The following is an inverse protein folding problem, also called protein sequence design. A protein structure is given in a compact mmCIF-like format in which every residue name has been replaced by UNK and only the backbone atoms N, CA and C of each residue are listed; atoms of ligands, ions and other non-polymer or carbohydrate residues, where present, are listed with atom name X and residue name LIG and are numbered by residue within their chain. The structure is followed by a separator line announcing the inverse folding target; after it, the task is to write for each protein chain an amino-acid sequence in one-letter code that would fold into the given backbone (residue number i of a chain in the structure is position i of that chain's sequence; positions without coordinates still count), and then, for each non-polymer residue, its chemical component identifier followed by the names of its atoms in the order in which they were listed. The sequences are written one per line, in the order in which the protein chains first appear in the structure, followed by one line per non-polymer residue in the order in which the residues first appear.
data_IF_604383350774
#
_entry.id   IF_604383350774
#
_cell.length_a   1.000
_cell.length_b   1.000
_cell.length_c   1.000
_cell.angle_alpha   90.00
_cell.angle_beta   90.00
_cell.angle_gamma   90.00
#
_symmetry.space_group_name_H-M   'P 1'
#
loop_
_entity.id
_entity.type
_entity.pdbx_description
1 polymer ?
#
# COMPACT_ATOMS: atom_id res chain seq x y z
N UNK A 1 -10.52 1.69 -6.81
CA UNK A 1 -11.00 2.07 -8.15
C UNK A 1 -10.34 3.26 -8.45
N UNK A 2 -10.24 3.09 -9.42
CA UNK A 2 -9.62 3.74 -11.34
C UNK A 2 -10.50 4.94 -11.86
N UNK A 3 -11.53 4.47 -11.63
CA UNK A 3 -12.51 5.30 -11.81
C UNK A 3 -13.25 6.46 -10.95
N UNK A 4 -13.45 6.24 -9.43
CA UNK A 4 -13.09 7.04 -8.71
C UNK A 4 -12.42 8.16 -8.22
N UNK A 5 -10.91 7.50 -8.87
CA UNK A 5 -10.20 7.88 -8.46
C UNK A 5 -10.04 9.34 -9.64
N UNK A 6 -10.18 8.90 -10.78
CA UNK A 6 -10.78 9.85 -11.95
C UNK A 6 -11.59 10.76 -12.19
N UNK A 7 -12.76 10.09 -11.40
CA UNK A 7 -13.96 11.21 -11.34
C UNK A 7 -13.91 11.99 -10.33
N UNK A 8 -13.15 11.84 -8.84
CA UNK A 8 -13.14 12.67 -8.01
C UNK A 8 -12.31 13.89 -8.09
N UNK A 9 -11.09 13.74 -9.30
CA UNK A 9 -9.78 14.26 -9.17
C UNK A 9 -9.96 15.48 -10.14
N UNK A 10 -9.27 16.27 -10.26
CA UNK A 10 -8.93 17.03 -11.37
C UNK A 10 -8.65 16.40 -13.18
N UNK A 11 -8.15 15.32 -12.96
CA UNK A 11 -7.52 14.83 -14.27
C UNK A 11 -8.42 14.61 -15.23
N UNK A 12 -9.37 14.26 -15.27
CA UNK A 12 -10.22 14.13 -16.10
C UNK A 12 -11.32 16.08 -15.94
N UNK A 13 -10.99 17.10 -16.95
CA UNK A 13 -11.83 18.63 -16.83
C UNK A 13 -13.42 18.04 -16.65
N UNK A 14 -13.34 19.88 -15.82
CA UNK A 14 -15.18 19.63 -15.92
C UNK A 14 -15.83 20.40 -17.32
N UNK A 15 -15.15 20.91 -17.82
CA UNK A 15 -15.61 21.39 -19.28
C UNK A 15 -16.74 20.25 -19.99
N UNK A 16 -17.12 21.34 -21.02
CA UNK A 16 -18.21 20.71 -21.86
C UNK A 16 -19.43 19.58 -20.90
N UNK A 17 -19.42 20.22 -19.60
CA UNK A 17 -20.37 19.48 -19.06
C UNK A 17 -20.51 18.60 -18.50
N UNK A 18 -19.31 18.02 -18.05
CA UNK A 18 -18.40 17.29 -17.39
C UNK A 18 -18.28 17.47 -16.02
N UNK A 19 -19.10 18.18 -15.07
CA UNK A 19 -18.86 18.75 -14.12
C UNK A 19 -18.99 17.70 -12.93
N UNK A 20 -18.61 17.76 -11.50
CA UNK A 20 -18.76 16.49 -10.33
C UNK A 20 -19.74 16.86 -9.93
N UNK A 21 -20.75 18.27 -9.97
CA UNK A 21 -21.73 18.41 -9.22
C UNK A 21 -22.82 17.72 -8.87
N UNK A 22 -23.56 17.37 -7.45
CA UNK A 22 -24.24 16.97 -7.93
C UNK A 22 -24.06 15.40 -7.49
N UNK A 23 -25.24 14.48 -8.18
CA UNK A 23 -25.11 13.48 -8.60
C UNK A 23 -24.24 12.94 -9.80
N UNK A 24 -23.82 11.35 -10.20
CA UNK A 24 -23.77 10.91 -11.26
C UNK A 24 -23.92 11.54 -12.38
N UNK A 25 -22.94 11.90 -13.17
CA UNK A 25 -23.09 13.03 -14.01
C UNK A 25 -22.25 11.93 -15.66
N UNK A 26 -23.44 11.46 -16.60
CA UNK A 26 -23.00 10.69 -17.45
C UNK A 26 -21.93 10.98 -18.50
N UNK A 27 -22.16 12.12 -18.44
CA UNK A 27 -21.30 13.57 -19.56
C UNK A 27 -19.52 13.02 -18.98
N UNK A 28 -19.07 13.47 -17.64
CA UNK A 28 -17.99 12.76 -17.11
C UNK A 28 -18.21 11.09 -17.01
N UNK A 29 -18.40 10.40 -16.57
CA UNK A 29 -18.54 8.86 -16.80
C UNK A 29 -17.96 8.39 -17.94
N UNK A 30 -18.59 9.00 -19.02
CA UNK A 30 -17.88 8.54 -20.66
C UNK A 30 -16.32 8.81 -20.47
N UNK A 31 -16.41 9.63 -20.29
CA UNK A 31 -15.20 10.63 -19.84
C UNK A 31 -13.55 9.11 -19.39
N UNK A 32 -14.49 9.03 -18.23
CA UNK A 32 -13.92 8.34 -17.10
C UNK A 32 -13.44 6.93 -17.74
N UNK A 33 -14.83 6.51 -18.28
CA UNK A 33 -14.71 5.38 -19.09
C UNK A 33 -13.49 5.13 -19.98
N UNK A 34 -13.99 6.14 -21.03
CA UNK A 34 -12.83 6.50 -22.46
C UNK A 34 -11.65 6.33 -21.70
N UNK A 35 -10.88 7.02 -20.53
CA UNK A 35 -9.31 7.57 -20.23
C UNK A 35 -9.36 5.50 -19.78
N UNK A 36 -10.13 5.17 -18.67
CA UNK A 36 -9.43 3.90 -18.44
C UNK A 36 -9.73 2.61 -19.53
N UNK A 37 -10.47 2.80 -20.73
CA UNK A 37 -9.88 1.74 -21.65
C UNK A 37 -8.67 1.75 -22.32
N UNK A 38 -8.25 3.62 -22.55
CA UNK A 38 -7.01 3.98 -22.97
C UNK A 38 -5.88 3.61 -22.70
N UNK A 39 -6.39 3.40 -20.57
CA UNK A 39 -5.24 2.92 -20.08
C UNK A 39 -5.17 1.68 -20.42
N UNK A 40 -6.17 0.79 -20.36
CA UNK A 40 -5.96 -0.72 -20.81
C UNK A 40 -5.32 -1.20 -22.09
N UNK A 41 -5.47 -0.62 -23.14
CA UNK A 41 -5.13 -0.43 -24.40
C UNK A 41 -3.48 0.01 -24.68
N UNK A 42 -2.91 0.75 -22.89
CA UNK A 42 -1.09 1.11 -22.94
C UNK A 42 -0.85 -0.16 -22.28
N UNK A 43 -1.37 -0.68 -21.16
CA UNK A 43 -0.97 -1.68 -19.85
C UNK A 43 -0.82 -2.98 -20.11
N UNK A 44 -2.31 -3.57 -20.90
CA UNK A 44 -2.30 -4.58 -21.31
C UNK A 44 -2.84 -4.72 -23.05
N UNK A 45 -2.27 -4.46 -23.65
CA UNK A 45 -2.94 -4.22 -25.13
C UNK A 45 -3.78 -6.17 -25.89
N UNK A 46 -4.93 -5.57 -26.35
CA UNK A 46 -5.16 -6.70 -27.48
C UNK A 46 -4.55 -6.84 -28.47
N UNK A 47 -4.35 -7.86 -28.58
CA UNK A 47 -3.70 -8.55 -29.85
C UNK A 47 -4.21 -7.60 -30.97
N UNK A 48 -5.59 -7.53 -31.09
CA UNK A 48 -6.19 -6.51 -32.52
C UNK A 48 -7.22 -5.65 -31.92
N UNK A 49 -7.63 -5.07 -32.23
CA UNK A 49 -8.66 -3.75 -31.83
C UNK A 49 -8.70 -3.13 -31.12
N UNK A 50 -9.16 -2.12 -29.96
CA UNK A 50 -9.02 -1.64 -28.60
C UNK A 50 -9.94 -1.88 -27.59
N UNK A 51 -9.79 -1.64 -26.22
CA UNK A 51 -10.33 -1.60 -24.97
C UNK A 51 -11.80 -1.00 -25.52
N UNK A 52 -11.85 0.45 -26.63
CA UNK A 52 -13.23 0.76 -26.73
C UNK A 52 -14.33 0.17 -27.65
N UNK A 53 -13.42 -0.93 -28.11
CA UNK A 53 -14.87 -1.93 -28.76
C UNK A 53 -15.19 -2.89 -28.57
N UNK A 54 -14.60 -3.24 -27.13
CA UNK A 54 -15.54 -4.42 -26.33
C UNK A 54 -16.34 -4.50 -25.97
N UNK A 55 -16.99 -5.72 -26.37
CA UNK A 55 -18.87 -5.87 -25.99
C UNK A 55 -19.09 -7.22 -24.89
N UNK A 56 -17.91 -7.98 -25.06
CA UNK A 56 -18.27 -9.07 -24.21
C UNK A 56 -16.61 -9.41 -23.65
N UNK A 57 -16.67 -10.04 -22.54
CA UNK A 57 -15.02 -10.54 -21.85
C UNK A 57 -15.55 -12.55 -21.94
N UNK A 58 -15.16 -13.38 -21.80
CA UNK A 58 -15.08 -14.29 -21.41
C UNK A 58 -13.38 -15.28 -21.42
N UNK A 59 -13.75 -16.17 -20.90
CA UNK A 59 -12.38 -17.26 -20.59
C UNK A 59 -12.45 -18.98 -21.23
N UNK A 60 -11.64 -18.88 -22.25
CA UNK A 60 -11.17 -19.60 -23.20
C UNK A 60 -10.17 -20.56 -22.77
N UNK A 61 -10.37 -21.85 -22.57
CA UNK A 61 -8.49 -22.55 -22.36
C UNK A 61 -7.56 -21.66 -21.37
N UNK A 62 -8.18 -21.28 -20.18
CA UNK A 62 -7.16 -20.54 -19.30
C UNK A 62 -6.79 -19.14 -19.65
N UNK A 63 -7.06 -18.71 -21.09
CA UNK A 63 -7.01 -17.39 -21.87
C UNK A 63 -8.18 -16.35 -21.56
N UNK A 64 -7.54 -15.06 -22.24
CA UNK A 64 -8.78 -14.22 -22.07
C UNK A 64 -9.27 -13.99 -23.09
N UNK A 65 -10.29 -14.22 -23.64
CA UNK A 65 -11.49 -14.50 -25.00
C UNK A 65 -12.37 -13.01 -24.57
N UNK A 66 -11.83 -12.13 -26.08
CA UNK A 66 -12.28 -10.58 -26.01
C UNK A 66 -13.22 -10.44 -27.37
N UNK A 67 -14.64 -10.06 -26.66
CA UNK A 67 -15.75 -9.85 -28.48
C UNK A 67 -15.32 -8.63 -28.69
N UNK A 68 -15.16 -8.03 -29.90
CA UNK A 68 -15.49 -6.66 -30.24
C UNK A 68 -16.73 -6.09 -31.12
N UNK A 69 -16.89 -5.12 -31.30
CA UNK A 69 -18.26 -4.33 -31.73
C UNK A 69 -18.65 -4.91 -33.06
N UNK A 70 -17.92 -5.10 -33.82
CA UNK A 70 -17.58 -6.35 -35.18
C UNK A 70 -17.95 -7.68 -35.21
N UNK A 71 -18.28 -8.02 -34.18
CA UNK A 71 -18.32 -9.32 -34.07
C UNK A 71 -16.76 -10.08 -33.94
N UNK A 72 -15.92 -9.44 -34.17
CA UNK A 72 -14.79 -10.49 -34.16
C UNK A 72 -14.16 -11.08 -32.39
N UNK A 73 -13.19 -11.26 -32.44
CA UNK A 73 -13.03 -12.55 -31.50
C UNK A 73 -11.27 -12.10 -31.19
N UNK A 74 -11.14 -11.63 -30.34
CA UNK A 74 -9.37 -11.63 -30.00
C UNK A 74 -9.05 -12.12 -28.56
N UNK A 75 -7.86 -11.73 -27.63
CA UNK A 75 -7.21 -11.83 -26.98
C UNK A 75 -6.35 -10.58 -26.78
N UNK A 76 -5.40 -10.68 -25.86
CA UNK A 76 -4.29 -10.39 -24.95
C UNK A 76 -3.10 -10.18 -26.39
N UNK A 77 -2.19 -9.39 -26.65
CA UNK A 77 -1.31 -9.35 -27.26
C UNK A 77 0.03 -9.99 -26.52
N UNK A 78 0.25 -10.06 -25.42
CA UNK A 78 0.93 -11.06 -24.31
C UNK A 78 -0.44 -12.03 -23.46
N UNK A 79 -0.51 -12.83 -23.99
CA UNK A 79 -1.21 -14.13 -23.20
C UNK A 79 -1.09 -14.35 -21.92
N UNK A 80 0.05 -13.92 -21.62
CA UNK A 80 0.88 -14.17 -20.01
C UNK A 80 0.74 -13.12 -18.47
N UNK A 81 -0.09 -11.69 -19.96
CA UNK A 81 -0.80 -10.56 -18.90
C UNK A 81 -2.16 -10.93 -17.87
N UNK A 82 -2.85 -12.30 -18.71
CA UNK A 82 -4.12 -12.90 -17.80
C UNK A 82 -3.54 -13.63 -16.46
N UNK A 83 -3.65 -13.07 -15.40
CA UNK A 83 -3.48 -13.94 -14.41
C UNK A 83 -4.57 -14.70 -13.75
N UNK A 84 -5.72 -13.97 -13.63
CA UNK A 84 -7.10 -14.99 -13.44
C UNK A 84 -8.10 -14.56 -13.28
N UNK A 85 -9.75 -15.04 -12.79
CA UNK A 85 -10.92 -14.14 -12.96
C UNK A 85 -11.78 -14.83 -11.34
N UNK A 86 -12.74 -13.96 -11.78
CA UNK A 86 -13.90 -14.66 -11.04
C UNK A 86 -15.27 -14.59 -11.86
N UNK A 87 -15.92 -15.75 -11.31
CA UNK A 87 -17.48 -15.70 -11.61
C UNK A 87 -17.15 -16.70 -12.77
N UNK A 88 -18.15 -16.84 -13.41
CA UNK A 88 -18.46 -17.84 -14.83
C UNK A 88 -17.39 -17.67 -15.76
N UNK A 89 -16.51 -18.38 -16.52
CA UNK A 89 -16.06 -18.56 -17.44
C UNK A 89 -16.55 -17.84 -19.02
N UNK A 90 -17.83 -18.06 -18.90
CA UNK A 90 -18.82 -17.35 -20.14
C UNK A 90 -18.92 -16.23 -19.85
N UNK A 91 -19.12 -16.02 -18.82
CA UNK A 91 -19.86 -14.31 -18.19
C UNK A 91 -18.66 -13.95 -16.79
N UNK A 92 -17.24 -13.65 -16.98
CA UNK A 92 -16.06 -13.55 -15.49
C UNK A 92 -16.87 -12.24 -14.62
N UNK A 93 -17.02 -11.64 -13.74
CA UNK A 93 -17.74 -10.86 -12.75
C UNK A 93 -16.19 -10.16 -12.43
N UNK A 94 -14.96 -10.46 -12.78
CA UNK A 94 -13.89 -10.06 -12.64
C UNK A 94 -12.09 -10.76 -13.24
N UNK A 95 -11.82 -9.99 -13.79
CA UNK A 95 -10.64 -10.47 -14.90
C UNK A 95 -9.21 -9.55 -14.17
N UNK A 96 -8.71 -10.59 -13.77
CA UNK A 96 -7.43 -10.10 -13.06
C UNK A 96 -6.29 -10.23 -14.47
N UNK A 97 -5.39 -9.06 -14.10
CA UNK A 97 -4.15 -8.65 -15.32
C UNK A 97 -3.05 -8.29 -14.64
N UNK A 98 -1.93 -8.28 -15.05
CA UNK A 98 -0.96 -7.69 -14.48
C UNK A 98 0.00 -7.48 -15.89
N UNK A 99 0.64 -6.04 -15.52
CA UNK A 99 1.66 -5.15 -16.25
C UNK A 99 3.23 -5.03 -15.36
N UNK A 100 3.81 -4.99 -16.19
CA UNK A 100 5.34 -4.20 -15.06
C UNK A 100 5.35 -4.59 -13.40
N UNK A 101 4.81 -5.87 -13.06
CA UNK A 101 4.58 -6.46 -11.52
C UNK A 101 3.15 -6.01 -10.94
N UNK A 102 2.76 -5.05 -11.23
CA UNK A 102 0.87 -4.52 -11.20
C UNK A 102 0.04 -5.23 -11.22
N UNK A 103 -0.78 -5.50 -10.41
CA UNK A 103 -1.72 -6.08 -11.14
C UNK A 103 -3.06 -4.66 -11.39
N UNK A 104 -4.01 -5.20 -12.36
CA UNK A 104 -5.17 -4.43 -12.80
C UNK A 104 -5.90 -6.07 -12.43
N UNK A 105 -7.62 -5.38 -12.25
CA UNK A 105 -8.81 -5.87 -12.10
C UNK A 105 -9.34 -5.27 -12.70
N UNK A 106 -10.19 -5.77 -13.77
CA UNK A 106 -11.76 -5.46 -14.49
C UNK A 106 -12.61 -5.95 -13.92
N UNK A 107 -13.61 -5.13 -12.95
CA UNK A 107 -14.75 -5.62 -12.45
C UNK A 107 -16.14 -5.30 -13.86
N UNK A 108 -16.69 -6.38 -13.42
CA UNK A 108 -17.97 -6.47 -14.09
C UNK A 108 -19.13 -6.77 -13.84
N UNK A 109 -20.03 -5.81 -14.16
CA UNK A 109 -21.00 -5.56 -13.39
C UNK A 109 -22.31 -5.12 -13.48
N UNK A 110 -23.58 -6.02 -14.42
CA UNK A 110 -24.45 -5.13 -15.43
C UNK A 110 -25.34 -4.66 -14.27
N UNK A 111 -25.88 -4.68 -13.10
CA UNK A 111 -26.84 -4.38 -12.28
C UNK A 111 -26.33 -3.68 -11.78
N UNK A 112 -25.21 -2.80 -11.96
CA UNK A 112 -24.92 -1.47 -11.60
C UNK A 112 -25.05 -0.26 -12.53
N UNK A 113 -25.28 1.29 -11.92
CA UNK A 113 -25.24 2.24 -13.23
C UNK A 113 -24.61 2.23 -14.08
N UNK A 114 -22.85 2.40 -13.89
CA UNK A 114 -22.32 2.46 -14.73
C UNK A 114 -21.57 1.00 -15.47
N UNK A 115 -21.95 0.05 -15.19
CA UNK A 115 -21.69 -1.31 -15.74
C UNK A 115 -23.19 -1.67 -16.83
N UNK A 116 -24.49 -1.37 -15.87
CA UNK A 116 -25.08 -1.27 -16.88
C UNK A 116 -25.03 -0.55 -18.10
N UNK A 117 -24.74 0.99 -18.13
CA UNK A 117 -24.53 1.96 -19.39
C UNK A 117 -23.25 1.31 -20.82
N UNK A 118 -22.16 0.61 -20.16
CA UNK A 118 -21.02 -0.16 -20.51
C UNK A 118 -21.56 -1.20 -21.62
N UNK A 119 -21.02 -1.55 -22.74
CA UNK A 119 -21.42 -2.38 -23.75
C UNK A 119 -20.70 -3.72 -22.89
N UNK A 120 -19.41 -3.87 -22.54
CA UNK A 120 -18.90 -5.10 -21.93
C UNK A 120 -19.68 -5.45 -20.54
N UNK A 121 -20.70 -4.24 -19.79
CA UNK A 121 -20.31 -4.58 -18.51
C UNK A 121 -19.81 -4.26 -17.06
N UNK A 122 -18.26 -3.30 -17.97
CA UNK A 122 -17.52 -2.87 -17.05
C UNK A 122 -17.90 -2.17 -16.00
N UNK A 123 -17.84 -2.09 -14.53
CA UNK A 123 -18.13 -1.73 -13.72
C UNK A 123 -16.74 -0.20 -13.43
N UNK A 124 -15.78 -1.13 -13.39
CA UNK A 124 -14.59 -0.40 -12.26
C UNK A 124 -13.43 -0.84 -12.99
N UNK A 125 -12.57 -0.32 -13.05
CA UNK A 125 -10.86 -0.77 -13.31
C UNK A 125 -10.68 -0.71 -11.84
N UNK A 126 -9.84 -1.71 -10.88
CA UNK A 126 -9.18 -1.73 -9.85
C UNK A 126 -7.50 -1.68 -10.16
N UNK A 127 -7.09 -1.05 -9.85
CA UNK A 127 -5.31 -0.73 -10.16
C UNK A 127 -4.91 -1.07 -8.62
N UNK A 128 -3.82 -1.97 -8.37
CA UNK A 128 -2.71 -2.15 -7.35
C UNK A 128 -2.03 -1.35 -7.05
N UNK A 129 -2.59 -0.19 -6.12
CA UNK A 129 -1.75 1.18 -6.02
C UNK A 129 -0.55 1.14 -4.88
N UNK A 130 -1.30 1.55 -3.91
CA UNK A 130 -0.41 1.54 -2.22
C UNK A 130 0.40 0.30 -2.00
N UNK A 131 1.21 -0.51 -2.43
CA UNK A 131 2.30 -1.04 -2.24
C UNK A 131 2.57 -1.68 -1.05
N UNK A 132 3.16 -0.60 -0.07
CA UNK A 132 3.18 0.32 0.99
C UNK A 132 2.97 1.03 1.50
N UNK A 133 2.61 1.19 3.07
CA UNK A 133 2.06 2.51 3.61
C UNK A 133 2.95 2.32 5.10
N UNK A 134 3.35 3.68 4.88
CA UNK A 134 3.90 4.16 6.54
C UNK A 134 2.79 4.48 7.14
N UNK A 135 2.61 3.80 8.18
CA UNK A 135 2.15 4.52 9.73
C UNK A 135 3.14 4.88 10.34
N UNK A 136 2.53 6.67 10.92
CA UNK A 136 3.80 7.21 11.44
C UNK A 136 3.74 7.79 12.84
N UNK A 137 4.69 7.87 13.67
CA UNK A 137 4.57 7.77 15.30
C UNK A 137 5.54 9.26 15.10
N UNK A 138 5.73 9.58 13.86
CA UNK A 138 6.80 11.15 13.95
C UNK A 138 5.77 12.05 13.43
N UNK A 139 6.54 12.52 12.08
CA UNK A 139 6.10 14.09 12.17
C UNK A 139 4.74 14.90 11.57
N UNK A 140 3.78 13.40 11.36
CA UNK A 140 2.39 13.69 11.03
C UNK A 140 1.52 13.03 12.43
N UNK A 141 1.92 13.06 13.29
CA UNK A 141 1.18 12.67 14.77
C UNK A 141 1.65 14.11 15.82
N UNK A 142 1.28 14.36 16.65
CA UNK A 142 1.09 14.96 18.34
C UNK A 142 1.09 13.90 19.03
N UNK A 143 2.44 13.67 19.68
CA UNK A 143 2.06 12.74 20.59
C UNK A 143 3.35 12.95 21.74
N UNK A 144 2.78 13.42 22.52
CA UNK A 144 3.78 14.31 23.89
C UNK A 144 3.92 13.51 25.37
N UNK A 145 2.87 12.79 25.77
CA UNK A 145 2.73 11.98 26.93
C UNK A 145 2.35 10.58 26.64
N UNK A 146 1.99 10.07 27.65
CA UNK A 146 1.92 8.51 27.73
C UNK A 146 0.31 8.16 27.29
N UNK A 147 -0.88 8.81 27.39
CA UNK A 147 -2.01 8.81 26.81
C UNK A 147 -2.14 8.82 25.08
N UNK A 148 -1.32 9.94 24.58
CA UNK A 148 -1.20 9.96 23.40
C UNK A 148 -0.19 8.47 22.60
N UNK A 149 0.75 8.33 23.18
CA UNK A 149 1.72 7.22 22.89
C UNK A 149 0.82 5.90 22.94
N UNK A 150 0.12 5.64 24.00
CA UNK A 150 -1.25 4.69 24.17
C UNK A 150 -1.93 4.31 23.06
N UNK A 151 -2.52 5.90 22.69
CA UNK A 151 -3.49 5.52 21.68
C UNK A 151 -2.99 5.24 20.30
N UNK A 152 -1.64 5.89 19.77
CA UNK A 152 -0.81 5.42 18.55
C UNK A 152 -0.40 3.56 18.62
N UNK A 153 -0.13 3.26 19.63
CA UNK A 153 0.42 1.65 19.86
C UNK A 153 -0.86 0.64 19.67
N UNK A 154 -2.09 1.45 20.44
CA UNK A 154 -3.16 0.52 20.58
C UNK A 154 -3.86 0.47 18.75
N UNK A 155 -3.79 1.56 17.75
CA UNK A 155 -3.60 1.64 16.49
C UNK A 155 -3.54 0.62 15.67
N UNK A 156 -2.03 0.73 16.15
CA UNK A 156 -1.22 -0.34 15.85
C UNK A 156 -1.28 -1.79 15.57
N UNK A 157 -1.59 -2.13 17.27
CA UNK A 157 -2.39 -3.17 17.60
C UNK A 157 -3.19 -4.01 16.86
N UNK A 158 -4.61 -3.24 16.82
CA UNK A 158 -5.28 -3.01 16.36
C UNK A 158 -5.44 -3.89 15.14
N UNK A 159 -4.83 -2.99 14.22
CA UNK A 159 -4.12 -3.14 12.55
C UNK A 159 -3.22 -4.54 12.94
N UNK A 160 -2.55 -4.73 13.40
CA UNK A 160 -1.93 -6.24 13.39
C UNK A 160 -2.54 -7.42 13.62
N UNK A 161 -3.82 -7.15 15.14
CA UNK A 161 -4.77 -8.20 15.20
C UNK A 161 -5.88 -7.99 14.00
N UNK A 162 -5.92 -7.56 13.26
CA UNK A 162 -6.61 -7.47 12.41
C UNK A 162 -8.18 -7.20 12.52
N UNK A 163 -8.68 -6.49 14.36
CA UNK A 163 -9.54 -5.77 14.45
C UNK A 163 -9.53 -4.44 14.75
N UNK A 164 -8.85 -3.22 14.50
CA UNK A 164 -8.98 -2.43 13.89
C UNK A 164 -10.38 -1.56 13.16
N UNK A 165 -11.60 -1.12 13.54
CA UNK A 165 -12.29 -0.57 13.35
C UNK A 165 -12.91 0.57 13.06
N UNK A 166 -13.65 1.33 12.43
CA UNK A 166 -13.99 2.98 12.75
C UNK A 166 -15.30 3.04 12.39
N UNK A 167 -16.33 3.65 13.21
CA UNK A 167 -17.99 4.28 12.95
C UNK A 167 -17.47 5.68 11.82
N UNK A 168 -17.70 5.29 10.42
CA UNK A 168 -17.72 6.78 9.59
C UNK A 168 -19.37 7.18 9.54
N UNK A 169 -19.20 8.20 9.55
CA UNK A 169 -20.44 8.70 9.46
C UNK A 169 -20.85 9.77 8.05
N UNK A 170 -21.03 9.49 6.77
CA UNK A 170 -21.44 10.51 5.61
C UNK A 170 -22.10 10.55 4.68
N UNK A 171 -22.77 11.38 4.04
CA UNK A 171 -23.48 11.89 3.41
C UNK A 171 -25.08 11.40 4.10
N UNK A 172 -25.34 11.50 5.59
CA UNK A 172 -26.17 11.12 6.54
C UNK A 172 -26.71 9.08 7.03
N UNK A 173 -25.48 8.75 6.40
CA UNK A 173 -25.35 7.19 6.40
C UNK A 173 -23.90 7.11 7.41
N UNK A 174 -24.42 5.86 8.14
CA UNK A 174 -23.27 5.62 9.13
C UNK A 174 -22.85 4.16 8.55
N UNK A 175 -21.80 4.34 8.70
CA UNK A 175 -20.81 2.94 8.48
C UNK A 175 -19.64 2.17 9.04
N UNK A 176 -19.40 0.82 9.41
CA UNK A 176 -18.46 0.81 9.72
C UNK A 176 -17.30 0.19 8.84
N UNK A 177 -16.02 1.02 9.20
CA UNK A 177 -14.91 0.38 8.04
C UNK A 177 -13.82 -0.42 9.21
N UNK A 178 -13.30 -1.47 8.40
CA UNK A 178 -12.95 -2.42 8.41
C UNK A 178 -11.60 -2.79 7.87
N UNK A 179 -10.48 -3.57 8.00
CA UNK A 179 -9.78 -3.87 6.91
C UNK A 179 -10.00 -5.04 5.69
N UNK A 180 -9.66 -4.14 4.91
CA UNK A 180 -10.39 -5.16 3.69
C UNK A 180 -9.50 -6.90 3.48
N UNK A 181 -9.98 -7.78 3.25
CA UNK A 181 -10.06 -9.25 2.99
C UNK A 181 -9.18 -9.23 1.97
N UNK A 182 -7.93 -10.28 1.90
CA UNK A 182 -7.47 -10.89 0.80
C UNK A 182 -8.12 -11.15 -0.87
N UNK A 183 -8.11 -10.99 -1.43
CA UNK A 183 -8.83 -11.55 -3.10
C UNK A 183 -8.77 -12.87 -3.83
N UNK A 184 -9.44 -13.16 -3.67
CA UNK A 184 -8.74 -14.89 -4.57
C UNK A 184 -9.78 -14.55 -5.95
N UNK A 185 -8.92 -15.28 -6.82
CA UNK A 185 -8.88 -15.33 -8.18
C UNK A 185 -8.72 -17.22 -8.89
N UNK A 186 -9.60 -17.31 -9.50
CA UNK A 186 -9.32 -18.71 -10.47
C UNK A 186 -8.47 -18.27 -10.94
N UNK A 187 -7.06 -19.39 -11.05
CA UNK A 187 -5.60 -18.91 -12.24
C UNK A 187 -6.10 -18.70 -13.71
N UNK A 188 -5.74 -18.13 -14.31
CA UNK A 188 -5.47 -18.51 -15.56
C UNK A 188 -3.96 -18.87 -16.60
N UNK A 189 -3.70 -18.64 -17.69
CA UNK A 189 -2.46 -18.98 -17.96
C UNK A 189 -1.13 -17.90 -17.47
N UNK A 190 -0.98 -16.89 -17.45
CA UNK A 190 -0.49 -16.30 -16.36
C UNK A 190 0.05 -15.78 -15.39
N UNK A 191 -1.08 -16.83 -14.34
CA UNK A 191 -0.47 -17.50 -12.95
C UNK A 191 0.86 -17.97 -12.57
N UNK A 192 1.60 -17.24 -11.70
CA UNK A 192 3.02 -17.85 -11.52
C UNK A 192 2.83 -18.32 -10.01
N UNK A 193 2.23 -17.77 -9.28
CA UNK A 193 1.47 -18.28 -7.61
C UNK A 193 0.70 -18.81 -7.00
N UNK A 194 0.03 -19.56 -7.93
CA UNK A 194 -1.62 -20.27 -7.73
C UNK A 194 -0.98 -21.44 -6.52
N UNK A 195 -1.96 -21.70 -6.01
CA UNK A 195 -2.25 -22.90 -5.09
C UNK A 195 -3.19 -23.38 -5.06
N UNK A 196 -3.74 -24.50 -5.67
CA UNK A 196 -4.72 -25.46 -5.73
C UNK A 196 -5.73 -24.74 -6.87
N UNK A 197 -5.39 -23.95 -7.87
CA UNK A 197 -5.37 -23.38 -8.80
C UNK A 197 -6.33 -21.54 -9.01
N UNK A 198 -5.60 -21.39 -7.33
CA UNK A 198 -6.14 -19.86 -6.84
C UNK A 198 -5.05 -19.21 -6.59
N UNK A 199 -5.22 -17.94 -7.72
CA UNK A 199 -4.34 -17.25 -7.35
C UNK A 199 -5.18 -15.83 -6.10
N UNK A 200 -4.25 -15.98 -4.39
CA UNK A 200 -4.05 -15.08 -3.72
C UNK A 200 -3.42 -13.62 -3.83
N UNK A 201 -4.59 -12.92 -4.39
CA UNK A 201 -3.62 -11.40 -3.50
C UNK A 201 -4.36 -10.46 -2.06
N UNK A 202 -3.12 -9.92 -1.74
CA UNK A 202 -3.03 -9.14 -0.52
C UNK A 202 -4.11 -7.92 -1.15
N UNK A 203 -5.40 -7.85 -0.02
CA UNK A 203 -6.04 -6.91 -0.75
C UNK A 203 -5.68 -5.37 0.67
N UNK A 204 -4.76 -5.49 0.95
CA UNK A 204 -3.99 -4.56 1.84
C UNK A 204 -2.41 -4.20 1.51
N UNK A 205 -2.38 -2.83 1.90
CA UNK A 205 -1.26 -2.33 2.03
C UNK A 205 -0.01 -3.32 2.77
N UNK A 206 1.38 -3.19 2.35
CA UNK A 206 2.64 -4.24 3.41
C UNK A 206 2.68 -2.53 4.73
N UNK A 207 2.60 -3.16 5.52
CA UNK A 207 2.92 -1.85 6.47
C UNK A 207 4.06 -1.81 6.91
N UNK A 208 4.54 -0.37 7.21
CA UNK A 208 5.88 0.09 7.76
C UNK A 208 5.13 1.08 8.94
N UNK A 209 6.43 0.70 10.04
CA UNK A 209 5.56 2.27 11.11
C UNK A 209 6.97 2.40 11.27
N UNK A 210 6.41 4.06 11.24
CA UNK A 210 7.75 5.17 11.14
C UNK A 210 7.69 5.59 12.65
N UNK A 211 8.38 4.77 13.34
CA UNK A 211 9.21 5.38 15.20
C UNK A 211 10.08 6.78 14.51
N UNK A 212 9.80 7.29 16.26
CA UNK A 212 10.71 8.71 16.12
C UNK A 212 11.89 8.56 16.46
N UNK A 213 13.11 9.75 15.98
CA UNK A 213 14.24 9.38 16.02
C UNK A 213 15.19 9.21 17.11
N UNK A 214 16.37 9.90 17.18
CA UNK A 214 17.01 9.93 18.51
C UNK A 214 16.77 11.31 19.57
N UNK A 215 16.15 12.20 18.88
CA UNK A 215 16.67 13.19 19.82
C UNK A 215 15.57 13.12 21.15
N UNK A 216 14.08 12.91 20.87
CA UNK A 216 13.20 13.08 21.95
C UNK A 216 13.33 12.36 23.29
N UNK A 217 12.98 12.91 24.50
CA UNK A 217 12.49 11.84 25.55
C UNK A 217 11.14 11.70 25.65
N UNK A 218 10.42 10.78 26.41
CA UNK A 218 9.12 11.02 26.89
C UNK A 218 8.80 10.53 28.53
N UNK A 219 7.76 11.43 29.01
CA UNK A 219 7.57 11.01 30.50
C UNK A 219 6.85 9.93 30.62
N UNK A 220 6.55 9.20 29.51
CA UNK A 220 5.76 7.63 29.97
C UNK A 220 6.50 6.98 30.57
N UNK A 221 7.76 6.90 30.80
CA UNK A 221 8.93 6.06 31.57
C UNK A 221 9.77 7.16 32.27
N UNK A 222 10.18 6.70 33.51
CA UNK A 222 11.12 7.41 34.20
C UNK A 222 11.78 6.42 34.42
N UNK A 223 13.33 6.70 34.05
CA UNK A 223 14.35 5.88 34.34
C UNK A 223 14.72 6.07 36.08
N UNK A 224 15.77 4.91 36.37
CA UNK A 224 16.00 4.92 38.00
C UNK A 224 16.79 5.83 38.34
N UNK A 225 17.37 6.47 37.48
CA UNK A 225 18.00 7.97 37.60
C UNK A 225 17.25 8.96 37.68
N UNK A 226 15.55 8.99 37.44
CA UNK A 226 14.75 9.99 37.65
C UNK A 226 14.70 10.78 36.43
N UNK A 227 15.20 10.11 35.19
CA UNK A 227 15.30 11.36 34.04
C UNK A 227 14.14 10.04 33.20
N UNK A 228 13.43 11.14 32.19
CA UNK A 228 12.77 10.39 30.89
C UNK A 228 13.05 9.21 30.10
N UNK A 229 12.56 8.56 29.24
CA UNK A 229 13.76 7.51 29.01
C UNK A 229 13.59 8.30 27.03
N UNK A 230 14.58 7.99 26.45
CA UNK A 230 14.22 8.40 25.20
C UNK A 230 13.48 7.66 24.20
N UNK A 231 12.65 8.23 23.38
CA UNK A 231 11.25 8.08 23.25
C UNK A 231 11.53 7.15 21.90
N UNK A 232 12.25 7.17 20.95
CA UNK A 232 12.97 6.55 19.95
C UNK A 232 13.15 4.73 20.68
N UNK A 233 14.18 4.46 21.60
CA UNK A 233 14.42 3.47 22.31
C UNK A 233 12.98 2.86 22.88
N UNK A 234 11.89 3.67 23.59
CA UNK A 234 10.38 3.18 23.94
C UNK A 234 9.47 2.81 22.88
N UNK A 235 9.69 3.65 21.42
CA UNK A 235 9.32 3.47 20.40
C UNK A 235 9.52 1.75 19.86
N UNK A 236 10.99 1.38 19.63
CA UNK A 236 11.99 0.43 19.19
C UNK A 236 11.42 -0.90 20.16
N UNK A 237 11.30 -0.66 21.40
CA UNK A 237 10.39 -2.11 22.16
C UNK A 237 8.72 -2.31 22.30
N UNK A 238 8.07 -1.65 21.63
CA UNK A 238 6.82 -1.63 21.92
C UNK A 238 6.49 -1.89 20.58
N UNK A 239 6.56 -1.18 19.72
CA UNK A 239 6.13 -1.38 18.47
C UNK A 239 6.60 -3.18 17.92
N UNK A 240 7.82 -3.20 18.06
CA UNK A 240 8.29 -4.69 17.65
C UNK A 240 7.63 -5.69 18.65
N UNK A 241 7.29 -5.36 19.65
CA UNK A 241 6.61 -6.23 20.72
C UNK A 241 4.79 -6.55 20.13
N UNK A 242 4.57 -5.21 20.22
CA UNK A 242 3.11 -5.81 18.99
C UNK A 242 2.97 -6.68 18.12
N UNK A 243 4.51 -6.39 17.62
CA UNK A 243 4.62 -7.02 15.99
C UNK A 243 4.49 -8.31 16.24
N UNK A 244 4.70 -9.18 17.51
CA UNK A 244 4.63 -10.49 17.61
C UNK A 244 3.37 -11.15 17.14
N UNK A 245 2.07 -10.42 17.25
CA UNK A 245 1.41 -11.08 16.80
C UNK A 245 0.62 -11.31 15.97
N UNK A 246 1.20 -10.65 14.79
CA UNK A 246 1.66 -10.63 12.75
C UNK A 246 2.47 -11.39 12.90
N UNK A 247 3.75 -11.81 13.41
CA UNK A 247 4.60 -13.14 12.99
C UNK A 247 4.18 -14.12 14.12
N UNK A 248 3.63 -14.37 14.88
CA UNK A 248 2.80 -15.18 15.74
C UNK A 248 1.20 -15.71 15.26
N UNK A 249 1.00 -15.21 14.27
CA UNK A 249 -0.66 -15.06 13.57
C UNK A 249 -0.87 -16.29 13.96
N UNK A 250 -2.22 -16.40 14.27
CA UNK A 250 -3.32 -17.97 14.54
C UNK A 250 -3.53 -18.06 13.24
N UNK A 251 -3.23 -19.38 12.75
CA UNK A 251 -4.02 -19.84 11.22
C UNK A 251 -5.73 -19.36 11.25
N UNK A 252 -6.19 -19.03 12.28
CA UNK A 252 -7.46 -18.44 11.86
C UNK A 252 -7.48 -17.28 11.41
N UNK A 253 -6.85 -16.14 12.07
CA UNK A 253 -6.69 -15.19 11.50
C UNK A 253 -6.23 -15.14 9.98
N UNK A 254 -7.20 -14.78 9.19
CA UNK A 254 -6.87 -14.38 7.74
C UNK A 254 -6.38 -13.16 7.14
N UNK A 255 -6.42 -11.82 8.05
CA UNK A 255 -5.79 -10.63 8.12
C UNK A 255 -4.27 -11.06 8.85
N UNK A 256 -3.25 -10.13 7.93
CA UNK A 256 -1.97 -10.53 8.24
C UNK A 256 -1.20 -9.18 7.33
N UNK A 257 0.28 -8.77 8.20
CA UNK A 257 0.73 -7.55 7.48
C UNK A 257 1.90 -8.52 6.76
N UNK A 258 2.82 -9.48 7.78
CA UNK A 258 4.17 -9.71 7.16
C UNK A 258 3.73 -11.69 6.69
N UNK A 259 4.65 -11.85 5.30
CA UNK A 259 4.33 -13.01 4.77
C UNK A 259 5.63 -13.60 4.95
N UNK A 260 7.03 -13.16 5.61
CA UNK A 260 8.40 -13.45 5.61
C UNK A 260 9.05 -13.30 7.23
N UNK A 261 8.13 -13.14 7.81
CA UNK A 261 8.29 -13.04 9.87
C UNK A 261 9.34 -11.44 9.39
N UNK A 262 9.16 -10.69 8.97
CA UNK A 262 10.23 -9.68 9.35
C UNK A 262 9.18 -8.52 9.69
N UNK A 263 9.48 -7.40 10.38
CA UNK A 263 8.79 -6.43 10.91
C UNK A 263 9.87 -4.74 9.91
N UNK A 264 9.08 -4.27 9.50
CA UNK A 264 9.63 -3.02 9.14
C UNK A 264 9.43 -2.06 9.74
N UNK A 265 10.59 -1.31 10.29
CA UNK A 265 10.29 0.11 10.90
C UNK A 265 11.45 0.90 9.96
N UNK A 266 10.55 2.51 9.73
CA UNK A 266 11.28 3.14 9.46
C UNK A 266 12.17 4.07 10.53
N UNK A 267 13.24 4.38 10.16
CA UNK A 267 14.18 5.74 11.33
C UNK A 267 14.34 6.73 10.92
N UNK A 268 13.69 7.76 11.21
CA UNK A 268 13.79 8.75 11.20
C UNK A 268 15.56 9.88 11.19
N UNK A 269 15.54 10.84 10.73
CA UNK A 269 16.63 11.95 11.39
C UNK A 269 17.93 11.77 11.84
N UNK A 270 18.04 10.65 11.17
CA UNK A 270 19.90 9.84 11.69
C UNK A 270 20.41 10.77 10.88
N UNK A 271 21.30 11.43 11.59
CA UNK A 271 22.77 12.17 10.96
C UNK A 271 23.80 11.59 10.63
N UNK A 272 24.04 10.45 11.08
CA UNK A 272 25.25 9.61 10.79
C UNK A 272 25.65 8.23 10.43
N UNK A 273 26.74 7.29 9.79
CA UNK A 273 26.48 5.74 9.72
C UNK A 273 26.80 5.61 11.12
N UNK A 274 27.60 6.34 12.47
CA UNK A 274 27.32 5.92 14.05
C UNK A 274 25.85 6.15 14.58
N UNK A 275 25.06 6.31 14.02
CA UNK A 275 23.48 6.84 14.18
C UNK A 275 22.89 5.65 13.64
N UNK A 276 23.38 5.32 12.27
CA UNK A 276 22.20 3.84 11.59
C UNK A 276 23.39 2.95 12.41
N UNK A 277 24.29 2.73 12.72
CA UNK A 277 24.79 1.09 13.74
C UNK A 277 24.13 1.64 15.00
N UNK A 278 23.91 2.75 15.37
CA UNK A 278 23.16 2.54 17.02
C UNK A 278 21.68 2.09 17.08
N UNK A 279 20.79 2.18 15.65
CA UNK A 279 19.66 1.98 15.48
C UNK A 279 19.99 0.71 15.12
N UNK A 280 20.89 -0.30 14.42
CA UNK A 280 21.15 -1.32 14.07
C UNK A 280 21.14 -2.28 15.36
N UNK A 281 21.72 -1.57 16.65
CA UNK A 281 22.66 -2.43 18.13
C UNK A 281 21.28 -2.40 18.09
N UNK A 282 20.33 -1.25 18.28
CA UNK A 282 19.19 -1.36 19.01
C UNK A 282 18.38 -2.22 19.09
N UNK A 283 18.04 -2.33 17.54
CA UNK A 283 17.05 -3.08 17.20
C UNK A 283 17.60 -4.83 17.22
N UNK A 284 19.01 -5.03 17.14
CA UNK A 284 19.50 -5.92 17.59
C UNK A 284 19.39 -6.39 19.14
N UNK A 285 19.27 -5.76 20.00
CA UNK A 285 19.07 -5.73 21.65
C UNK A 285 17.81 -6.05 21.60
N UNK A 286 16.61 -5.23 20.85
CA UNK A 286 15.06 -5.75 20.86
C UNK A 286 14.94 -7.38 20.63
N UNK A 287 15.35 -7.30 19.35
CA UNK A 287 15.34 -8.54 18.72
C UNK A 287 15.52 -10.17 20.39
N UNK A 288 16.84 -9.60 20.72
CA UNK A 288 17.34 -10.76 21.68
C UNK A 288 16.13 -10.27 23.00
N UNK A 289 16.06 -8.85 23.47
CA UNK A 289 15.08 -9.17 24.38
C UNK A 289 13.35 -9.92 24.21
N UNK A 290 12.46 -10.10 22.80
CA UNK A 290 11.97 -10.80 22.34
C UNK A 290 12.17 -12.10 21.85
N UNK A 291 12.93 -12.60 21.54
CA UNK A 291 13.48 -13.83 21.50
C UNK A 291 13.51 -14.07 19.94
N UNK A 292 13.52 -12.76 19.21
CA UNK A 292 13.50 -12.77 17.58
C UNK A 292 14.52 -13.40 17.59
N UNK A 293 14.71 -13.86 15.61
CA UNK A 293 15.53 -14.02 15.09
C UNK A 293 16.73 -13.37 14.72
N UNK A 294 17.91 -12.83 14.79
CA UNK A 294 18.24 -11.96 13.92
C UNK A 294 18.13 -11.48 13.13
N UNK A 295 18.12 -9.79 12.80
CA UNK A 295 17.75 -9.00 11.53
C UNK A 295 16.41 -9.31 11.32
N UNK A 296 15.36 -9.66 12.41
CA UNK A 296 14.10 -10.09 11.94
C UNK A 296 13.34 -8.81 11.85
N UNK A 297 13.76 -7.41 12.33
CA UNK A 297 13.49 -5.83 12.37
C UNK A 297 14.50 -5.71 11.05
N UNK A 298 13.37 -4.76 9.86
CA UNK A 298 14.23 -4.48 8.90
C UNK A 298 13.77 -2.79 8.93
N UNK A 299 15.18 -2.08 8.30
CA UNK A 299 14.91 -0.62 8.91
C UNK A 299 14.86 -0.17 7.38
N UNK A 300 14.27 0.85 7.66
CA UNK A 300 13.68 2.35 6.28
C UNK A 300 14.70 3.31 6.70
N UNK A 301 15.83 3.67 6.02
CA UNK A 301 16.56 4.81 6.32
C UNK A 301 16.26 5.63 5.15
N UNK A 302 15.91 7.09 6.49
CA UNK A 302 15.51 8.48 5.49
C UNK A 302 17.00 9.02 5.94
N UNK A 303 17.12 9.14 4.28
CA UNK A 303 18.29 10.41 3.82
C UNK A 303 17.84 11.57 4.02
N UNK A 304 17.44 12.31 5.31
CA UNK A 304 16.83 13.58 5.39
C UNK A 304 17.21 14.79 5.76
N UNK A 305 18.89 13.69 6.42
CA UNK A 305 20.02 15.09 7.24
C UNK A 305 21.33 15.06 6.40
N UNK A 306 21.63 16.46 6.34
CA UNK A 306 23.31 17.05 5.34
C UNK A 306 24.06 15.79 5.61
N UNK A 307 24.73 15.58 7.02
CA UNK A 307 25.28 14.67 7.15
C UNK A 307 25.16 13.16 7.31
N UNK A 308 23.79 12.76 7.21
CA UNK A 308 23.82 11.77 6.56
C UNK A 308 23.46 11.37 5.14
N UNK A 309 23.55 12.27 4.53
CA UNK A 309 23.59 12.35 2.40
C UNK A 309 24.80 12.78 2.21
N UNK A 310 25.73 13.28 3.05
CA UNK A 310 27.36 13.02 2.14
C UNK A 310 27.69 12.00 2.54
N UNK A 311 27.38 10.95 3.57
CA UNK A 311 27.98 9.89 3.78
C UNK A 311 27.10 8.53 3.79
N UNK A 312 26.25 8.62 2.79
CA UNK A 312 25.00 7.62 2.52
C UNK A 312 25.29 6.30 2.15
N UNK A 313 26.89 6.26 2.04
CA UNK A 313 26.91 4.93 1.34
C UNK A 313 27.28 3.70 2.70
N UNK A 314 28.05 4.94 3.77
CA UNK A 314 28.81 4.34 4.60
C UNK A 314 27.85 4.13 5.45
N UNK A 315 26.46 5.00 6.21
CA UNK A 315 25.28 4.62 6.71
C UNK A 315 24.68 3.05 6.23
N UNK A 316 24.45 3.08 4.70
CA UNK A 316 23.85 1.61 4.44
C UNK A 316 25.03 0.56 4.56
N UNK A 317 26.32 0.39 4.73
CA UNK A 317 26.51 -0.53 5.32
C UNK A 317 26.64 -0.62 6.63
N UNK A 318 26.17 0.17 7.89
CA UNK A 318 26.38 0.39 8.79
C UNK A 318 25.01 -0.25 9.50
N UNK A 319 24.14 -1.08 8.84
CA UNK A 319 22.50 -1.29 8.94
C UNK A 319 22.40 -2.80 7.65
N UNK A 320 23.80 -2.77 6.75
CA UNK A 320 23.25 -3.94 5.29
C UNK A 320 22.39 -5.19 5.65
N UNK A 321 22.63 -5.79 6.87
CA UNK A 321 21.32 -7.12 6.61
C UNK A 321 20.18 -6.42 7.05
N UNK A 322 19.51 -5.33 7.33
CA UNK A 322 18.75 -4.60 8.04
C UNK A 322 17.55 -3.94 6.45
N UNK A 323 18.48 -3.10 6.10
CA UNK A 323 18.17 -2.36 5.41
C UNK A 323 16.96 -2.73 4.21
N UNK A 324 15.79 -2.45 4.43
CA UNK A 324 14.97 -2.43 3.24
C UNK A 324 14.15 -1.04 2.04
N UNK A 325 15.00 -0.21 2.68
CA UNK A 325 14.68 0.93 1.63
C UNK A 325 15.77 2.19 2.35
N UNK A 326 15.93 3.06 1.38
CA UNK A 326 16.52 4.49 1.33
C UNK A 326 15.48 5.77 1.11
N UNK A 327 14.82 6.53 1.14
CA UNK A 327 14.41 7.42 1.29
C UNK A 327 14.74 9.05 1.28
N UNK A 328 14.64 9.69 -0.20
CA UNK A 328 15.01 11.51 0.52
C UNK A 328 13.96 11.85 0.66
N UNK A 329 14.05 12.35 2.31
CA UNK A 329 13.31 13.74 3.21
C UNK A 329 13.60 14.82 2.64
N UNK A 330 13.15 15.40 1.33
CA UNK A 330 13.86 16.23 0.82
C UNK A 330 13.39 17.96 2.22
N UNK A 331 11.99 17.86 2.69
CA UNK A 331 12.08 18.89 3.65
C UNK A 331 12.26 18.65 4.89
N UNK A 332 12.46 18.19 5.32
CA UNK A 332 13.75 17.77 6.84
C UNK A 332 15.10 18.19 6.38
N UNK A 333 15.49 16.84 5.19
CA UNK A 333 16.77 17.68 4.34
C UNK A 333 16.61 19.33 4.21
N UNK A 334 16.09 19.85 3.84
CA UNK A 334 15.80 21.53 3.49
C UNK A 334 16.42 22.24 4.87
N UNK A 335 15.53 21.85 6.22
CA UNK A 335 15.95 22.17 7.03
C UNK A 335 16.82 22.36 7.63
N UNK A 336 17.71 21.26 7.77
CA UNK A 336 19.30 20.87 8.33
C UNK A 336 20.23 21.33 7.39
N UNK A 337 19.73 21.67 6.06
CA UNK A 337 21.01 22.49 5.19
C UNK A 337 20.24 24.14 5.93
N UNK A 338 19.45 24.82 6.33
CA UNK A 338 19.34 26.14 6.52
C UNK A 338 20.09 26.21 8.19
N UNK A 339 19.53 24.74 9.24
CA UNK A 339 20.20 25.47 10.15
C UNK A 339 22.03 24.95 10.46
N UNK A 340 22.01 24.09 9.44
CA UNK A 340 23.59 23.53 8.99
C UNK A 340 24.56 25.17 8.66
N UNK A 341 23.94 26.02 7.38
CA UNK A 341 24.41 26.93 7.07
C UNK A 341 24.06 28.27 7.92
N UNK A 342 23.83 27.94 8.93
CA UNK A 342 22.85 29.46 9.68
C UNK A 342 24.24 30.58 9.70
N UNK A 343 25.44 30.57 10.33
CA UNK A 343 26.51 31.23 10.22
C UNK A 343 27.37 31.66 9.07
N UNK A 344 26.79 30.84 8.12
CA UNK A 344 27.70 31.19 6.61
C UNK A 344 27.68 32.46 5.84
N UNK A 345 27.79 33.64 6.42
CA UNK A 345 27.62 34.79 6.50
C UNK A 345 27.75 35.74 7.42
#
# INVERSE_FOLDING_TARGET
SLYDALYGSDVISEEEGASKAGGYNPVRGAKVVAYARQFLDQAVPLAKGSYQDVVAYSVDGNKLAVKLKDGSMTGLKDEKQFVGYQGNVSSPSSLLLRNNGIHIDIQIDKTKIIGLSDPAGVNDVVVEAALSTILDLEDSIAAVDADDKVLAYENWLGILKGTLVEEVSKGGKTFTRELNPDRKYTAAIGAVNAKDGIVTLHGRSLLFLRNVGHLMTNPAIITSEGKEIYEGILDAVVTVLISLYDINRPASQSIGNTRKGSVYIVKPKMHSAEEVAFAGELFGRVEKLLGLPENTVKLGIMDEERRMSVNIKAAIAAAGSRVAFINTGFLDRTGDEIHTGMHSG
#
